data_IF_656761861059
#
_entry.id   IF_656761861059
#
_cell.length_a   1.000
_cell.length_b   1.000
_cell.length_c   1.000
_cell.angle_alpha   90.00
_cell.angle_beta   90.00
_cell.angle_gamma   90.00
#
_symmetry.space_group_name_H-M   'P 1'
#
loop_
_entity.id
_entity.type
_entity.pdbx_description
1 polymer ?
#
# COMPACT_ATOMS: atom_id res chain seq x y z
N UNK A 1 25.96 21.58 -12.19
CA UNK A 1 26.45 20.19 -11.24
C UNK A 1 26.21 20.91 -9.28
N UNK A 2 24.65 20.67 -8.89
CA UNK A 2 24.14 21.45 -7.96
C UNK A 2 23.33 19.86 -7.53
N UNK A 3 23.42 19.58 -6.49
CA UNK A 3 23.12 18.10 -5.76
C UNK A 3 21.05 18.33 -5.40
N UNK A 4 20.43 17.53 -5.79
CA UNK A 4 18.67 17.26 -5.41
C UNK A 4 18.98 16.53 -4.48
N UNK A 5 18.82 17.22 -3.73
CA UNK A 5 18.40 17.18 -2.19
C UNK A 5 17.62 16.27 -1.77
N UNK A 6 17.47 15.18 -1.27
CA UNK A 6 16.83 14.36 -1.01
C UNK A 6 15.64 14.51 0.26
N UNK A 7 14.35 14.81 -0.37
CA UNK A 7 12.96 15.21 0.49
C UNK A 7 12.19 14.01 0.96
N UNK A 8 11.72 13.63 2.00
CA UNK A 8 11.13 12.47 2.47
C UNK A 8 9.84 12.23 1.79
N UNK A 9 9.23 11.34 1.50
CA UNK A 9 7.97 11.47 0.80
C UNK A 9 7.16 10.60 1.35
N UNK A 10 6.93 10.83 2.66
CA UNK A 10 5.47 10.75 2.91
C UNK A 10 4.94 11.33 3.53
N UNK A 11 4.06 12.34 3.50
CA UNK A 11 2.93 12.95 4.08
C UNK A 11 1.58 12.87 3.97
N UNK A 12 0.91 11.64 3.51
CA UNK A 12 -0.35 11.14 2.95
C UNK A 12 -0.75 10.44 4.14
N UNK A 13 -1.83 10.97 5.16
CA UNK A 13 -2.79 9.90 5.52
C UNK A 13 -3.31 11.02 6.68
N UNK A 14 -3.60 12.21 5.85
CA UNK A 14 -5.34 12.40 6.91
C UNK A 14 -6.21 13.43 6.22
N UNK A 15 -7.14 12.62 5.63
CA UNK A 15 -8.50 13.06 5.81
C UNK A 15 -9.22 12.13 4.56
N UNK A 16 -9.59 11.82 5.47
CA UNK A 16 -10.48 9.90 4.90
C UNK A 16 -11.44 9.61 6.36
N UNK A 17 -11.42 10.12 7.67
CA UNK A 17 -12.24 9.80 8.44
C UNK A 17 -12.88 10.81 9.56
N UNK A 18 -14.09 11.44 8.60
CA UNK A 18 -14.93 11.85 9.31
C UNK A 18 -16.16 11.68 8.69
N UNK A 19 -16.89 10.73 8.86
CA UNK A 19 -17.97 10.52 8.84
C UNK A 19 -18.87 9.66 9.60
N UNK A 20 -19.28 9.93 11.05
CA UNK A 20 -20.20 9.66 11.69
C UNK A 20 -21.46 8.76 11.48
N UNK A 21 -21.08 7.72 12.32
CA UNK A 21 -22.14 6.52 12.03
C UNK A 21 -22.88 6.84 13.68
N UNK A 22 -24.24 6.76 13.29
CA UNK A 22 -25.34 6.85 14.22
C UNK A 22 -25.52 5.83 14.74
N UNK A 23 -25.17 5.02 15.84
CA UNK A 23 -24.65 3.98 16.27
C UNK A 23 -26.70 3.87 16.75
N UNK A 24 -27.28 2.51 15.97
CA UNK A 24 -28.31 1.76 16.47
C UNK A 24 -27.47 0.68 17.63
N UNK A 25 -28.03 0.72 19.04
CA UNK A 25 -27.58 -0.64 19.80
C UNK A 25 -28.89 -1.20 20.07
N UNK A 26 -28.54 -2.46 19.18
CA UNK A 26 -28.77 -3.89 19.27
C UNK A 26 -28.07 -4.37 20.39
N UNK A 27 -28.52 -5.06 21.43
CA UNK A 27 -28.09 -5.52 22.61
C UNK A 27 -27.93 -7.27 21.90
N UNK A 28 -26.32 -7.78 21.81
CA UNK A 28 -26.04 -9.25 21.83
C UNK A 28 -25.70 -9.79 22.52
N UNK A 29 -25.78 -10.74 23.47
CA UNK A 29 -25.54 -11.66 23.91
C UNK A 29 -24.01 -12.65 23.90
N UNK A 30 -23.18 -12.10 24.65
CA UNK A 30 -22.10 -13.03 25.12
C UNK A 30 -22.07 -14.52 24.80
N UNK A 31 -21.24 -15.14 23.88
CA UNK A 31 -21.30 -16.08 23.35
C UNK A 31 -19.92 -16.52 23.68
N UNK A 32 -18.91 -16.87 24.63
CA UNK A 32 -17.54 -17.46 24.60
C UNK A 32 -17.33 -18.32 23.78
N UNK A 33 -16.72 -17.82 22.75
CA UNK A 33 -15.98 -18.60 21.74
C UNK A 33 -14.66 -18.79 21.81
N UNK A 34 -14.09 -19.97 22.14
CA UNK A 34 -12.45 -20.34 22.70
C UNK A 34 -11.68 -19.57 21.22
N UNK A 35 -10.92 -19.05 21.65
CA UNK A 35 -10.11 -18.51 20.27
C UNK A 35 -9.80 -19.51 19.31
N UNK A 36 -9.56 -19.74 18.11
CA UNK A 36 -8.76 -20.96 17.31
C UNK A 36 -7.87 -20.86 17.69
N UNK A 37 -7.05 -21.75 17.64
CA UNK A 37 -5.57 -22.21 17.70
C UNK A 37 -4.84 -21.82 16.36
N UNK A 38 -3.66 -21.14 16.83
CA UNK A 38 -3.37 -21.05 15.13
C UNK A 38 -3.39 -21.64 14.15
N UNK A 39 -3.33 -21.87 13.39
CA UNK A 39 -2.98 -22.94 12.09
C UNK A 39 -1.33 -22.55 11.99
N UNK A 40 -0.44 -23.99 11.90
CA UNK A 40 0.85 -23.47 11.35
C UNK A 40 1.43 -22.84 10.05
N UNK A 41 0.99 -21.94 9.61
CA UNK A 41 1.46 -21.39 8.91
C UNK A 41 2.38 -20.31 9.31
N UNK A 42 3.38 -20.59 9.30
CA UNK A 42 4.39 -19.26 9.71
C UNK A 42 3.79 -18.13 9.08
N UNK A 43 3.83 -17.00 9.56
CA UNK A 43 3.73 -15.41 9.35
C UNK A 43 4.66 -15.26 8.11
N UNK A 44 4.15 -14.59 7.26
CA UNK A 44 4.56 -14.41 5.94
C UNK A 44 5.67 -13.15 6.19
N UNK A 45 6.93 -13.18 6.51
CA UNK A 45 7.89 -12.28 6.72
C UNK A 45 7.95 -11.44 5.77
N UNK A 46 7.37 -9.84 5.83
CA UNK A 46 7.57 -8.99 4.60
C UNK A 46 8.29 -7.73 5.07
N UNK A 47 8.65 -6.70 3.84
CA UNK A 47 9.08 -5.15 4.21
C UNK A 47 9.12 -4.60 3.56
N UNK A 48 8.82 -3.28 3.68
CA UNK A 48 8.89 -1.89 2.50
C UNK A 48 10.03 -1.04 3.23
N UNK A 49 10.88 -0.63 1.76
CA UNK A 49 12.29 -0.26 2.28
C UNK A 49 12.57 0.81 1.01
N UNK A 50 12.00 2.62 0.90
CA UNK A 50 12.49 3.34 -0.09
C UNK A 50 13.20 4.03 -0.06
N UNK A 51 14.72 3.60 0.70
CA UNK A 51 15.67 4.08 1.40
C UNK A 51 16.52 4.18 0.10
N UNK A 52 17.77 4.74 -0.33
CA UNK A 52 18.72 4.38 -1.78
C UNK A 52 19.35 3.22 -1.43
N UNK A 53 19.35 2.94 0.21
CA UNK A 53 20.27 1.14 0.28
C UNK A 53 19.22 0.62 1.32
N UNK A 54 19.54 -0.70 0.66
CA UNK A 54 18.79 -1.68 1.68
C UNK A 54 20.04 -2.13 2.28
N UNK A 55 19.47 -2.69 3.40
CA UNK A 55 19.93 -3.57 4.25
C UNK A 55 20.13 -5.67 3.96
N UNK A 56 20.79 -6.00 3.28
CA UNK A 56 21.10 -7.81 2.40
C UNK A 56 20.49 -8.34 3.91
N UNK A 57 20.80 -8.33 4.68
CA UNK A 57 20.77 -9.44 6.07
C UNK A 57 19.50 -9.55 5.81
N UNK A 58 18.62 -8.46 6.63
CA UNK A 58 17.40 -8.28 6.83
C UNK A 58 16.32 -8.43 5.72
N UNK A 59 16.58 -7.59 4.39
CA UNK A 59 16.36 -8.19 3.00
C UNK A 59 16.13 -9.72 2.77
N UNK A 60 17.14 -10.59 2.66
CA UNK A 60 16.77 -11.89 2.76
C UNK A 60 15.93 -12.68 3.61
N UNK A 61 15.61 -12.16 4.96
CA UNK A 61 14.85 -12.53 5.79
C UNK A 61 13.13 -12.39 5.55
N UNK A 62 12.95 -11.67 4.83
CA UNK A 62 11.50 -10.94 3.87
C UNK A 62 11.29 -12.28 2.73
N UNK A 63 10.07 -13.02 2.90
CA UNK A 63 9.70 -13.89 1.68
C UNK A 63 8.91 -12.60 0.75
N UNK A 64 8.53 -11.46 1.38
CA UNK A 64 8.38 -10.43 0.02
C UNK A 64 9.06 -8.87 1.06
N UNK A 65 9.39 -8.15 -0.35
CA UNK A 65 10.27 -6.69 -0.30
C UNK A 65 9.58 -6.12 -1.31
N UNK A 66 9.05 -4.89 -0.67
CA UNK A 66 8.85 -3.64 -1.59
C UNK A 66 9.83 -2.74 -1.64
N UNK A 67 10.22 -2.41 -2.45
CA UNK A 67 11.43 -1.70 -2.67
C UNK A 67 11.23 -0.23 -3.59
N UNK A 68 11.73 1.12 -3.42
CA UNK A 68 11.17 2.13 -4.74
C UNK A 68 12.32 1.42 -5.79
N UNK A 69 12.18 1.54 -7.34
CA UNK A 69 12.84 0.93 -8.09
C UNK A 69 13.39 2.08 -8.62
N UNK A 70 13.34 3.48 -8.53
CA UNK A 70 14.32 4.21 -9.13
C UNK A 70 15.58 4.60 -8.31
N UNK A 71 15.70 4.17 -7.10
CA UNK A 71 17.18 4.14 -7.08
C UNK A 71 17.84 2.41 -6.91
N UNK A 72 18.81 3.45 -8.13
CA UNK A 72 19.61 2.28 -8.95
C UNK A 72 20.46 1.83 -7.98
N UNK A 73 20.11 0.37 -7.78
CA UNK A 73 20.80 -0.69 -6.80
C UNK A 73 20.54 -1.58 -7.32
N UNK A 74 21.76 -2.82 -7.21
CA UNK A 74 21.14 -4.27 -8.04
C UNK A 74 20.30 -4.89 -6.87
N UNK A 75 19.02 -5.12 -7.31
CA UNK A 75 18.25 -5.96 -6.39
C UNK A 75 18.57 -7.81 -6.29
N UNK A 76 19.48 -8.38 -6.53
CA UNK A 76 19.86 -9.98 -6.86
C UNK A 76 20.56 -9.92 -5.16
N UNK A 77 21.02 -9.07 -5.12
CA UNK A 77 21.56 -9.65 -3.52
C UNK A 77 20.82 -9.18 -2.35
N UNK A 78 19.69 -8.92 -2.78
CA UNK A 78 18.41 -8.71 -1.46
C UNK A 78 17.10 -9.76 -1.93
N UNK A 79 17.84 -10.91 -2.49
CA UNK A 79 16.89 -11.66 -3.03
C UNK A 79 17.42 -13.25 -1.56
N UNK A 80 16.02 -13.65 -0.89
CA UNK A 80 16.14 -14.67 -0.46
C UNK A 80 16.01 -15.80 -0.66
N UNK A 81 15.56 -16.82 -0.80
CA UNK A 81 15.17 -18.38 -1.03
C UNK A 81 13.76 -18.39 -1.19
N UNK A 82 13.40 -17.78 -2.17
CA UNK A 82 11.90 -18.03 -2.48
C UNK A 82 11.27 -16.68 -2.60
N UNK A 83 11.80 -15.30 -2.29
CA UNK A 83 11.33 -14.14 -1.77
C UNK A 83 11.16 -13.64 -3.39
N UNK A 84 9.99 -12.99 -3.19
CA UNK A 84 9.32 -12.29 -4.16
C UNK A 84 9.44 -10.37 -4.09
N UNK A 85 10.34 -10.03 -5.14
CA UNK A 85 10.35 -8.34 -4.95
C UNK A 85 9.64 -7.79 -5.61
N UNK A 86 8.68 -6.88 -4.67
CA UNK A 86 8.19 -5.64 -5.71
C UNK A 86 8.23 -4.33 -6.19
N UNK A 87 8.64 -3.70 -6.81
CA UNK A 87 8.77 -2.50 -7.41
C UNK A 87 7.03 -1.41 -6.90
N UNK A 88 7.50 -0.28 -6.16
CA UNK A 88 6.61 0.42 -5.71
C UNK A 88 6.21 1.24 -6.83
N UNK A 89 5.11 1.61 -7.27
CA UNK A 89 4.46 2.57 -8.30
C UNK A 89 3.12 3.40 -8.21
N UNK A 90 3.14 4.57 -7.61
CA UNK A 90 1.87 5.41 -7.50
C UNK A 90 0.97 4.99 -9.22
N UNK A 91 -0.27 4.43 -8.89
CA UNK A 91 -1.18 4.69 -10.38
C UNK A 91 -2.50 5.50 -9.69
N UNK A 92 -2.55 6.50 -8.50
CA UNK A 92 -3.38 7.56 -8.64
C UNK A 92 -2.31 9.20 -8.43
N UNK A 93 -1.15 9.29 -8.26
CA UNK A 93 -0.78 10.37 -8.76
C UNK A 93 0.59 10.31 -8.95
N UNK A 94 1.10 11.56 -9.84
CA UNK A 94 2.44 11.59 -10.05
C UNK A 94 2.92 12.44 -9.99
N UNK A 95 4.85 12.60 -8.99
CA UNK A 95 5.34 13.01 -8.32
C UNK A 95 5.94 14.06 -9.69
N UNK A 96 6.72 15.58 -9.15
CA UNK A 96 7.35 16.23 -10.28
C UNK A 96 8.52 16.11 -10.72
N UNK A 97 9.10 15.40 -9.85
CA UNK A 97 10.03 14.45 -9.90
C UNK A 97 10.45 13.49 -10.81
N UNK A 98 8.90 12.82 -11.10
CA UNK A 98 9.42 11.70 -12.47
C UNK A 98 9.49 12.16 -13.82
N UNK A 99 10.42 11.54 -14.34
CA UNK A 99 10.93 11.62 -15.73
C UNK A 99 9.47 12.10 -16.94
N UNK A 100 8.54 11.16 -16.28
CA UNK A 100 7.58 11.59 -17.46
C UNK A 100 5.99 12.10 -16.85
N UNK A 101 6.73 12.99 -15.87
CA UNK A 101 5.91 14.21 -15.50
C UNK A 101 5.14 15.07 -16.45
N UNK A 102 6.06 15.82 -16.98
CA UNK A 102 5.88 16.88 -18.07
C UNK A 102 5.14 16.36 -19.17
N UNK A 103 5.61 15.04 -19.87
CA UNK A 103 5.02 14.36 -20.99
C UNK A 103 3.31 14.05 -20.62
N UNK A 104 3.41 13.99 -19.50
CA UNK A 104 1.83 13.67 -18.89
C UNK A 104 0.92 14.83 -18.37
N UNK A 105 0.84 16.02 -18.26
CA UNK A 105 1.04 17.27 -17.56
C UNK A 105 0.31 17.78 -19.42
N UNK A 106 1.41 17.98 -19.74
CA UNK A 106 1.20 18.45 -21.13
C UNK A 106 0.29 17.68 -22.01
N UNK A 107 -0.02 16.39 -21.82
CA UNK A 107 -1.29 15.06 -22.45
C UNK A 107 -2.69 15.91 -21.51
N UNK A 108 -2.37 16.90 -20.77
CA UNK A 108 -3.79 16.91 -20.07
C UNK A 108 -4.49 15.71 -18.93
N UNK A 109 -3.24 14.77 -18.55
CA UNK A 109 -3.25 13.40 -18.20
C UNK A 109 -3.53 13.49 -16.70
N UNK A 110 -2.93 15.05 -16.39
CA UNK A 110 -2.65 15.50 -14.61
C UNK A 110 -3.69 15.95 -14.27
N UNK A 111 -4.51 15.96 -13.02
CA UNK A 111 -5.47 16.85 -11.97
C UNK A 111 -4.51 17.66 -11.28
N UNK A 112 -5.40 18.21 -10.57
CA UNK A 112 -5.24 19.37 -9.00
C UNK A 112 -3.99 18.67 -8.45
N UNK A 113 -3.01 19.55 -8.06
CA UNK A 113 -1.77 19.18 -6.58
C UNK A 113 -2.93 18.44 -5.84
N UNK A 114 -1.68 16.84 -5.05
CA UNK A 114 -2.49 16.95 -4.07
C UNK A 114 -2.27 17.58 -2.54
N UNK A 115 -3.11 17.76 -1.68
CA UNK A 115 -3.55 18.94 -0.96
C UNK A 115 -2.41 18.69 0.11
N UNK A 116 -1.90 17.20 0.33
CA UNK A 116 -0.99 16.49 1.35
C UNK A 116 0.28 16.27 0.63
N UNK A 117 0.64 16.74 -0.76
CA UNK A 117 1.98 16.25 -1.18
C UNK A 117 1.79 17.07 -2.56
N UNK A 118 2.28 18.40 -2.23
CA UNK A 118 1.64 19.73 -3.07
C UNK A 118 2.99 19.59 -4.28
N UNK A 119 3.90 18.51 -4.64
CA UNK A 119 4.99 17.86 -5.27
C UNK A 119 4.11 17.04 -6.14
N UNK A 120 3.24 16.61 -5.73
CA UNK A 120 2.08 15.20 -6.69
C UNK A 120 0.69 15.54 -7.51
N UNK A 121 1.01 14.87 -8.48
CA UNK A 121 -1.05 15.69 -9.03
C UNK A 121 -1.56 14.69 -9.30
N UNK A 122 -2.63 14.49 -8.81
CA UNK A 122 -3.60 13.95 -8.93
C UNK A 122 -3.79 12.88 -10.45
N UNK A 123 -3.20 11.76 -10.59
CA UNK A 123 -3.73 11.28 -12.21
C UNK A 123 -5.22 11.15 -12.18
N UNK A 124 -5.23 11.46 -13.74
CA UNK A 124 -6.80 10.70 -14.34
C UNK A 124 -6.62 9.36 -15.01
N UNK A 125 -7.64 8.47 -13.92
CA UNK A 125 -7.05 6.89 -14.55
C UNK A 125 -8.03 6.74 -15.11
N UNK A 126 -9.12 7.87 -15.98
CA UNK A 126 -9.66 7.78 -17.67
C UNK A 126 -8.74 8.01 -18.64
N UNK A 127 -7.42 9.03 -18.12
CA UNK A 127 -6.85 9.13 -19.23
C UNK A 127 -5.79 8.49 -20.23
N UNK A 128 -6.49 8.40 -21.53
CA UNK A 128 -5.37 7.08 -22.29
C UNK A 128 -4.38 7.60 -21.97
N UNK A 129 -3.36 8.55 -22.18
CA UNK A 129 -2.06 8.56 -22.03
C UNK A 129 -1.68 8.19 -20.31
N UNK A 130 -2.34 8.10 -19.28
CA UNK A 130 -1.75 7.72 -18.12
C UNK A 130 -2.07 5.76 -18.11
N UNK A 131 -3.10 5.58 -18.73
CA UNK A 131 -3.05 4.20 -19.57
C UNK A 131 -1.84 3.36 -19.83
N UNK A 132 -1.79 4.72 -21.02
CA UNK A 132 -0.60 4.18 -21.87
C UNK A 132 0.85 4.29 -20.90
N UNK A 133 0.97 5.06 -19.92
CA UNK A 133 2.20 5.25 -19.76
C UNK A 133 1.94 4.11 -18.54
N UNK A 134 1.75 3.96 -18.15
CA UNK A 134 1.43 2.57 -16.83
C UNK A 134 1.72 1.30 -17.63
N UNK A 135 1.19 0.73 -19.03
CA UNK A 135 1.02 -0.65 -19.52
C UNK A 135 2.38 -0.57 -20.31
N UNK A 136 2.98 0.36 -20.86
CA UNK A 136 4.01 0.58 -21.62
C UNK A 136 5.09 0.82 -21.52
N UNK A 137 5.48 1.51 -20.57
CA UNK A 137 6.64 2.17 -19.60
C UNK A 137 6.46 1.71 -18.61
N UNK A 138 5.71 2.12 -17.07
CA UNK A 138 6.35 2.04 -16.01
C UNK A 138 6.33 0.70 -15.50
N UNK A 139 5.08 -0.34 -15.41
CA UNK A 139 5.12 -1.77 -15.20
C UNK A 139 6.34 -2.38 -16.11
N UNK A 140 6.92 -2.29 -17.81
CA UNK A 140 7.45 -3.09 -17.80
C UNK A 140 9.19 -2.30 -17.65
N UNK A 141 9.13 -1.11 -17.25
CA UNK A 141 10.52 -0.90 -16.62
C UNK A 141 11.04 -1.53 -15.53
N UNK A 142 9.68 -1.62 -14.57
CA UNK A 142 9.83 -2.13 -13.14
C UNK A 142 10.37 -3.86 -13.43
N UNK A 143 9.63 -4.08 -14.30
CA UNK A 143 9.78 -5.83 -14.35
C UNK A 143 11.63 -6.24 -15.15
N UNK A 144 11.88 -4.84 -16.07
CA UNK A 144 12.86 -5.31 -16.78
C UNK A 144 14.40 -5.01 -15.64
N UNK A 145 14.04 -4.15 -14.27
CA UNK A 145 14.84 -4.44 -13.73
C UNK A 145 15.11 -5.49 -12.84
N UNK A 146 14.59 -6.48 -12.79
CA UNK A 146 14.28 -8.08 -12.43
C UNK A 146 13.65 -7.93 -11.07
N UNK A 147 12.27 -7.35 -11.14
CA UNK A 147 11.22 -7.55 -10.05
C UNK A 147 10.68 -8.78 -10.23
N UNK A 148 9.87 -9.50 -9.32
CA UNK A 148 8.77 -10.19 -9.79
C UNK A 148 7.41 -9.66 -9.89
N UNK A 149 7.31 -8.05 -9.75
CA UNK A 149 5.86 -7.57 -9.79
C UNK A 149 5.92 -6.09 -9.49
N UNK A 150 4.61 -6.08 -8.73
CA UNK A 150 4.35 -4.12 -8.72
C UNK A 150 4.03 -4.21 -7.61
N UNK A 151 3.81 -2.98 -6.92
CA UNK A 151 3.19 -2.39 -5.09
C UNK A 151 2.32 -1.60 -6.15
N UNK A 152 1.54 -1.38 -6.18
CA UNK A 152 0.67 -0.32 -6.71
C UNK A 152 0.07 0.40 -5.62
N UNK A 153 0.37 1.53 -5.30
CA UNK A 153 -0.26 2.36 -4.36
C UNK A 153 -1.02 4.18 -4.97
N UNK A 154 -1.74 4.76 -3.69
CA UNK A 154 -2.37 5.91 -4.16
C UNK A 154 -3.80 5.36 -4.87
N UNK A 155 -4.30 4.23 -4.76
CA UNK A 155 -5.67 4.08 -5.70
C UNK A 155 -6.94 4.42 -4.72
N UNK A 156 -6.71 4.73 -3.41
CA UNK A 156 -7.93 5.43 -2.50
C UNK A 156 -7.89 7.15 -3.27
N UNK A 157 -7.26 7.59 -3.85
CA UNK A 157 -7.25 8.61 -4.71
C UNK A 157 -8.56 8.71 -4.98
N UNK A 158 -9.02 7.80 -6.11
CA UNK A 158 -9.99 7.76 -7.79
C UNK A 158 -11.51 7.66 -6.56
N UNK A 159 -11.00 6.96 -5.27
CA UNK A 159 -12.73 7.22 -4.54
C UNK A 159 -12.78 8.42 -4.10
N UNK A 160 -11.35 9.40 -3.40
CA UNK A 160 -11.57 10.53 -2.82
C UNK A 160 -11.90 11.53 -3.98
N UNK A 161 -11.44 11.21 -5.05
CA UNK A 161 -11.90 12.48 -6.42
C UNK A 161 -13.56 12.14 -6.51
N UNK A 162 -14.01 10.98 -6.77
CA UNK A 162 -15.57 10.58 -7.08
C UNK A 162 -16.09 11.26 -6.10
N UNK A 163 -15.92 11.26 -4.76
CA UNK A 163 -16.54 11.58 -3.16
C UNK A 163 -16.46 13.00 -3.50
N UNK A 164 -15.66 14.08 -4.11
CA UNK A 164 -15.26 15.35 -3.98
C UNK A 164 -16.12 15.97 -4.90
N UNK A 165 -16.27 15.36 -5.82
CA UNK A 165 -16.98 15.56 -7.44
C UNK A 165 -17.49 14.75 -8.11
N UNK A 166 -18.76 14.13 -8.12
CA UNK A 166 -19.25 12.65 -8.52
C UNK A 166 -19.84 13.24 -9.81
N UNK A 167 -19.64 14.73 -10.33
CA UNK A 167 -19.98 14.75 -11.75
C UNK A 167 -18.56 15.06 -12.51
N UNK A 168 -17.90 15.41 -12.18
CA UNK A 168 -16.42 15.59 -12.61
C UNK A 168 -15.67 14.31 -13.04
N UNK A 169 -15.69 13.81 -11.76
CA UNK A 169 -14.63 12.41 -11.89
C UNK A 169 -15.69 11.27 -11.59
N UNK A 170 -16.67 11.39 -12.40
CA UNK A 170 -17.65 9.94 -12.78
C UNK A 170 -16.44 8.77 -13.24
N UNK A 171 -16.68 7.83 -12.73
CA UNK A 171 -15.96 6.53 -13.49
C UNK A 171 -14.56 6.71 -13.27
N UNK A 172 -13.77 7.56 -12.49
CA UNK A 172 -12.46 7.37 -11.64
C UNK A 172 -11.97 5.98 -11.16
N UNK A 173 -12.92 5.69 -10.15
CA UNK A 173 -13.11 4.25 -9.61
C UNK A 173 -13.09 3.17 -10.74
N UNK A 174 -13.98 3.00 -11.52
CA UNK A 174 -14.53 2.17 -12.66
C UNK A 174 -13.00 2.13 -13.66
N UNK A 175 -12.34 3.17 -14.22
CA UNK A 175 -10.83 3.06 -14.61
C UNK A 175 -9.88 2.93 -13.65
N UNK A 176 -9.84 2.99 -12.45
CA UNK A 176 -8.69 2.49 -11.63
C UNK A 176 -8.81 0.53 -11.76
N UNK A 177 -10.30 0.01 -11.84
CA UNK A 177 -10.49 -1.55 -12.03
C UNK A 177 -9.95 -1.38 -13.28
N UNK A 178 -10.48 -1.09 -14.11
CA UNK A 178 -10.12 -1.04 -15.85
C UNK A 178 -8.63 -1.60 -16.04
N UNK A 179 -7.97 -0.75 -15.22
CA UNK A 179 -6.03 0.00 -15.16
C UNK A 179 -5.70 -1.89 -14.75
N UNK A 180 -5.73 -1.73 -13.39
CA UNK A 180 -5.36 -2.93 -12.61
C UNK A 180 -5.50 -4.33 -13.26
N UNK A 181 -6.88 -4.62 -14.00
CA UNK A 181 -7.27 -5.45 -15.10
C UNK A 181 -6.65 -5.67 -16.17
N UNK A 182 -6.20 -4.40 -16.84
CA UNK A 182 -5.39 -4.32 -17.96
C UNK A 182 -3.82 -4.78 -17.69
N UNK A 183 -3.17 -4.51 -16.77
CA UNK A 183 -1.96 -5.04 -15.62
C UNK A 183 -1.96 -6.34 -15.69
N UNK A 184 -3.18 -7.01 -15.19
CA UNK A 184 -3.25 -8.01 -15.06
C UNK A 184 -3.13 -9.16 -16.44
N UNK A 185 -3.65 -8.37 -16.96
CA UNK A 185 -4.17 -9.26 -18.83
C UNK A 185 -3.06 -8.97 -19.41
N UNK A 186 -1.81 -7.85 -19.36
CA UNK A 186 -0.91 -7.83 -20.55
C UNK A 186 0.23 -8.25 -19.65
N UNK A 187 0.22 -9.11 -18.15
CA UNK A 187 1.30 -9.47 -17.45
C UNK A 187 1.26 -10.43 -16.53
N UNK A 188 0.66 -11.66 -16.87
CA UNK A 188 -0.20 -12.74 -16.06
C UNK A 188 0.69 -13.22 -15.16
N UNK A 189 1.71 -13.32 -15.13
CA UNK A 189 2.66 -13.82 -14.18
C UNK A 189 3.32 -12.83 -13.59
N UNK A 190 2.80 -11.43 -13.26
CA UNK A 190 3.35 -10.33 -12.70
C UNK A 190 3.04 -10.64 -10.96
N UNK A 191 3.81 -10.63 -10.34
CA UNK A 191 2.57 -10.53 -8.27
C UNK A 191 2.13 -8.87 -8.79
N UNK A 192 1.23 -8.55 -7.76
CA UNK A 192 0.21 -7.44 -8.10
C UNK A 192 0.03 -7.72 -6.44
N UNK A 193 0.59 -6.24 -5.59
CA UNK A 193 0.33 -6.17 -4.67
C UNK A 193 -0.53 -4.71 -4.82
N UNK A 194 -1.78 -4.52 -3.63
CA UNK A 194 -2.11 -3.15 -4.36
C UNK A 194 -2.29 -2.70 -2.40
N UNK A 195 -2.40 -1.40 -2.46
CA UNK A 195 -2.44 -0.88 -0.85
C UNK A 195 -3.40 -0.29 -0.92
N UNK A 196 -4.64 -0.25 0.22
CA UNK A 196 -5.67 -0.19 0.15
C UNK A 196 -6.62 0.17 -0.73
N UNK A 197 -7.16 0.85 -1.57
CA UNK A 197 -8.30 1.29 -2.68
C UNK A 197 -9.53 0.81 -2.49
N UNK A 198 -9.76 0.52 -1.49
CA UNK A 198 -10.89 -0.26 -0.97
C UNK A 198 -12.44 -0.25 -2.03
N UNK A 199 -12.16 1.04 -2.22
CA UNK A 199 -13.72 0.96 -3.58
C UNK A 199 -13.32 0.12 -4.31
N UNK A 200 -12.18 -0.26 -5.11
CA UNK A 200 -12.22 -1.02 -6.02
C UNK A 200 -12.08 -2.64 -5.78
N UNK A 201 -12.05 -2.36 -4.59
CA UNK A 201 -11.43 -4.56 -4.13
C UNK A 201 -12.76 -5.49 -4.49
N UNK A 202 -14.09 -4.89 -4.88
CA UNK A 202 -15.19 -6.22 -5.33
C UNK A 202 -14.64 -6.56 -6.50
N UNK A 203 -14.08 -5.60 -7.33
CA UNK A 203 -14.02 -6.13 -8.51
C UNK A 203 -11.83 -6.59 -9.08
N UNK A 204 -11.13 -5.89 -8.27
CA UNK A 204 -10.03 -6.08 -8.39
C UNK A 204 -9.08 -7.26 -7.40
N UNK A 205 -10.06 -8.02 -6.89
CA UNK A 205 -9.71 -9.12 -5.85
C UNK A 205 -9.24 -10.28 -6.15
N UNK A 206 -10.21 -10.77 -7.51
CA UNK A 206 -9.02 -11.47 -8.41
C UNK A 206 -8.06 -11.83 -9.08
N UNK A 207 -7.82 -10.40 -9.23
CA UNK A 207 -6.48 -9.55 -10.12
C UNK A 207 -5.55 -9.38 -9.64
N UNK A 208 -5.47 -9.43 -7.93
CA UNK A 208 -3.99 -8.84 -7.46
C UNK A 208 -3.91 -10.18 -7.00
N UNK A 209 -2.50 -10.42 -6.35
CA UNK A 209 -1.80 -11.60 -5.37
C UNK A 209 -1.64 -10.91 -3.55
N UNK A 210 -1.61 -9.96 -3.07
CA UNK A 210 -1.70 -9.37 -2.37
C UNK A 210 -2.34 -8.30 -1.86
N UNK A 211 -3.19 -8.12 -0.16
CA UNK A 211 -4.03 -6.52 -0.26
C UNK A 211 -2.92 -5.96 0.75
N UNK A 212 -2.54 -5.14 0.41
CA UNK A 212 -2.46 -4.39 1.94
C UNK A 212 -3.32 -3.25 2.57
N UNK A 213 -3.17 -3.26 4.01
CA UNK A 213 -3.62 -2.36 4.89
C UNK A 213 -2.97 -1.41 5.26
N UNK A 214 -2.62 -0.13 4.92
CA UNK A 214 -1.83 0.61 5.95
C UNK A 214 -2.62 1.20 6.93
N UNK A 215 -1.41 1.38 7.56
CA UNK A 215 -2.34 2.19 9.14
C UNK A 215 -3.61 1.82 9.69
N UNK A 216 -3.12 0.72 9.65
CA UNK A 216 -4.31 -0.39 10.34
C UNK A 216 -4.48 -0.40 11.86
N UNK A 217 -3.20 -0.52 12.58
CA UNK A 217 -3.54 -0.60 14.22
C UNK A 217 -2.67 0.70 14.85
N UNK A 218 -1.84 1.23 13.57
CA UNK A 218 -1.13 2.83 14.30
C UNK A 218 -0.86 3.41 13.14
N UNK A 219 -0.64 4.99 13.15
CA UNK A 219 -0.50 5.51 12.10
C UNK A 219 0.61 6.42 12.99
N UNK A 220 0.80 7.40 11.92
CA UNK A 220 1.34 9.22 11.98
C UNK A 220 0.17 10.06 12.24
N UNK A 221 0.54 10.85 13.55
CA UNK A 221 -0.04 12.06 13.24
C UNK A 221 0.03 13.12 12.80
N UNK A 222 0.10 13.79 11.70
CA UNK A 222 0.84 14.57 11.16
C UNK A 222 0.62 16.07 11.66
N UNK A 223 -0.53 16.25 12.34
CA UNK A 223 -0.72 17.71 13.05
C UNK A 223 -0.12 17.27 14.97
N UNK A 224 -0.54 16.13 15.17
CA UNK A 224 0.07 16.21 16.40
C UNK A 224 1.66 15.79 16.46
N UNK A 225 2.02 15.78 15.19
CA UNK A 225 3.86 15.49 15.12
C UNK A 225 4.49 14.12 16.22
N UNK A 226 3.06 12.89 16.13
CA UNK A 226 3.36 11.72 16.84
C UNK A 226 2.89 10.26 16.17
N UNK A 227 3.46 9.24 16.33
CA UNK A 227 2.41 7.87 16.02
C UNK A 227 1.50 7.94 17.20
N UNK A 228 0.74 7.32 16.87
CA UNK A 228 -1.18 6.82 17.91
C UNK A 228 -1.57 5.60 17.33
N UNK A 229 -2.15 5.06 18.16
CA UNK A 229 -2.95 3.96 17.90
C UNK A 229 -4.33 4.51 17.03
N UNK A 230 -4.81 3.45 16.07
CA UNK A 230 -5.61 3.37 15.74
C UNK A 230 -7.38 3.17 16.57
N UNK A 231 -8.12 3.58 16.00
CA UNK A 231 -9.27 2.94 17.24
C UNK A 231 -9.93 1.92 16.57
N UNK A 232 -10.53 0.91 17.31
CA UNK A 232 -10.85 -0.14 17.17
C UNK A 232 -11.84 -0.03 16.46
N UNK A 233 -12.63 0.46 16.28
CA UNK A 233 -13.73 0.98 14.88
C UNK A 233 -13.43 1.19 13.66
N UNK A 234 -12.25 1.81 13.64
CA UNK A 234 -11.46 2.57 12.56
C UNK A 234 -10.49 0.71 11.71
N UNK A 235 -9.95 0.04 13.02
CA UNK A 235 -8.94 -1.26 12.48
C UNK A 235 -10.20 -2.26 12.35
N UNK A 236 -11.60 -2.37 12.76
CA UNK A 236 -12.21 -3.34 12.31
C UNK A 236 -12.82 -3.05 11.13
N UNK A 237 -13.34 -1.85 10.48
CA UNK A 237 -13.69 -1.51 9.16
C UNK A 237 -12.76 -1.92 8.04
N UNK A 238 -11.10 -1.43 8.46
CA UNK A 238 -10.10 -1.68 7.42
C UNK A 238 -10.37 -3.45 7.39
N UNK A 239 -10.18 -4.15 8.52
CA UNK A 239 -10.04 -5.89 8.73
C UNK A 239 -11.27 -6.37 7.94
N UNK A 240 -12.46 -5.48 7.57
CA UNK A 240 -13.55 -6.30 7.27
C UNK A 240 -13.55 -6.27 6.08
N UNK A 241 -12.82 -4.98 5.30
CA UNK A 241 -12.71 -4.77 3.96
C UNK A 241 -11.88 -5.68 3.67
N UNK A 242 -10.34 -5.84 4.18
CA UNK A 242 -8.94 -7.13 3.93
C UNK A 242 -9.92 -8.96 3.71
N UNK A 243 -10.89 -8.94 4.59
CA UNK A 243 -11.55 -9.71 5.09
C UNK A 243 -12.63 -10.14 3.72
N UNK A 244 -13.20 -9.41 3.53
CA UNK A 244 -14.07 -9.18 2.50
C UNK A 244 -13.29 -9.81 1.08
N UNK A 245 -12.22 -8.93 1.03
CA UNK A 245 -11.80 -9.17 -0.46
C UNK A 245 -10.90 -10.37 -1.01
N UNK A 246 -10.60 -11.02 0.30
CA UNK A 246 -10.10 -12.67 0.44
C UNK A 246 -10.92 -13.46 0.35
N UNK A 247 -12.25 -13.21 1.33
CA UNK A 247 -13.38 -13.91 0.59
C UNK A 247 -13.80 -14.27 -0.70
N UNK A 248 -13.99 -13.21 -1.49
CA UNK A 248 -13.63 -13.11 -3.23
C UNK A 248 -12.53 -13.93 -4.01
N UNK A 249 -11.02 -14.05 -3.35
CA UNK A 249 -9.63 -14.14 -3.64
C UNK A 249 -9.31 -15.60 -2.56
N UNK A 250 -9.47 -16.56 -2.24
CA UNK A 250 -9.24 -17.41 -1.47
C UNK A 250 -7.28 -17.55 -1.48
N UNK A 251 -6.79 -17.60 -2.57
CA UNK A 251 -5.31 -17.39 -2.61
C UNK A 251 -5.03 -16.01 -2.21
N UNK A 252 -5.40 -14.68 -2.15
CA UNK A 252 -5.31 -13.32 -1.68
C UNK A 252 -4.31 -13.68 -0.51
N UNK A 253 -3.31 -12.88 -0.34
CA UNK A 253 -2.21 -12.51 1.38
C UNK A 253 -2.72 -11.43 1.95
N UNK A 254 -3.27 -11.36 2.67
CA UNK A 254 -3.47 -10.02 3.94
C UNK A 254 -2.41 -9.33 4.58
N UNK A 255 -1.78 -9.08 4.04
CA UNK A 255 -0.36 -7.96 4.80
C UNK A 255 -1.13 -6.24 5.40
N UNK A 256 -0.23 -6.48 6.75
CA UNK A 256 -1.08 -4.85 7.09
C UNK A 256 0.69 -4.26 7.26
N UNK A 257 0.38 -2.91 6.94
CA UNK A 257 1.47 -2.16 7.57
C UNK A 257 1.22 -0.98 8.75
N UNK A 258 1.74 -1.08 9.82
CA UNK A 258 1.93 0.05 10.74
C UNK A 258 3.05 0.75 10.71
N UNK A 259 2.97 1.88 11.90
CA UNK A 259 3.99 2.37 11.53
C UNK A 259 3.84 3.12 13.38
N UNK A 260 5.38 2.90 13.89
CA UNK A 260 5.58 3.38 15.31
C UNK A 260 7.44 3.74 15.19
N UNK A 261 7.89 4.16 16.47
CA UNK A 261 9.04 4.27 16.96
C UNK A 261 9.57 3.16 17.03
N UNK A 262 10.85 2.55 16.92
CA UNK A 262 11.27 1.78 16.32
C UNK A 262 11.63 1.35 18.25
N UNK A 263 12.18 2.45 18.84
CA UNK A 263 12.86 2.40 19.60
C UNK A 263 11.45 1.57 20.90
N UNK A 264 10.60 2.16 20.85
CA UNK A 264 9.38 1.44 21.89
C UNK A 264 9.18 -0.38 21.15
N UNK A 265 10.18 -0.88 21.95
CA UNK A 265 9.74 -2.37 21.56
C UNK A 265 9.01 -3.11 21.53
N UNK A 266 8.27 -2.82 22.89
CA UNK A 266 7.04 -3.19 23.30
C UNK A 266 5.60 -3.10 22.57
N UNK A 267 5.40 -1.84 22.21
CA UNK A 267 4.40 -1.46 21.42
C UNK A 267 4.41 -1.74 19.74
N UNK A 268 5.50 -2.54 19.60
CA UNK A 268 6.16 -2.71 18.31
C UNK A 268 5.76 -4.40 18.35
N UNK A 269 5.85 -4.90 19.67
CA UNK A 269 5.59 -5.80 19.52
C UNK A 269 3.61 -6.15 19.69
N UNK A 270 3.28 -5.45 20.27
CA UNK A 270 1.89 -5.53 20.69
C UNK A 270 1.45 -5.51 19.23
N UNK A 271 1.70 -4.69 18.42
CA UNK A 271 0.89 -4.10 16.89
C UNK A 271 1.26 -5.52 16.14
N UNK A 272 2.65 -6.60 16.02
CA UNK A 272 3.21 -7.60 15.47
C UNK A 272 2.07 -8.85 16.31
N UNK A 273 1.60 -8.74 17.61
CA UNK A 273 0.87 -10.02 17.81
C UNK A 273 -0.37 -9.65 17.39
N UNK A 274 -1.04 -8.52 17.15
CA UNK A 274 -2.67 -7.94 17.27
C UNK A 274 -2.93 -8.27 16.06
N UNK A 275 -1.85 -7.83 14.60
CA UNK A 275 -2.35 -8.05 13.84
C UNK A 275 -2.02 -9.71 12.80
N UNK A 276 -1.20 -10.43 13.64
CA UNK A 276 -1.13 -12.09 13.76
C UNK A 276 -2.22 -12.60 14.28
N UNK A 277 -2.77 -12.38 15.73
CA UNK A 277 -3.89 -12.53 16.08
C UNK A 277 -5.20 -12.76 15.08
N UNK A 278 -4.95 -11.80 14.39
CA UNK A 278 -6.48 -11.26 13.22
C UNK A 278 -6.12 -11.98 11.69
N UNK A 279 -5.15 -12.96 11.89
CA UNK A 279 -5.02 -13.33 10.70
C UNK A 279 -4.35 -12.36 9.36
N UNK A 280 -3.23 -11.69 10.02
CA UNK A 280 -2.76 -11.03 8.72
C UNK A 280 -1.22 -11.09 8.71
N UNK A 281 -0.58 -10.51 7.99
CA UNK A 281 0.78 -10.84 7.37
C UNK A 281 1.47 -9.12 7.98
N UNK A 282 2.10 -8.76 9.46
CA UNK A 282 2.20 -7.68 10.05
C UNK A 282 3.80 -7.12 9.10
N UNK A 283 4.09 -5.84 9.01
CA UNK A 283 4.97 -4.85 9.14
C UNK A 283 4.87 -3.51 9.75
N UNK A 284 5.91 -3.65 10.57
CA UNK A 284 5.67 -2.27 11.32
C UNK A 284 7.16 -1.31 11.04
N UNK A 285 6.96 0.04 10.87
CA UNK A 285 7.93 0.98 10.55
C UNK A 285 7.85 2.36 10.77
N UNK A 286 9.14 2.68 10.06
CA UNK A 286 8.87 4.35 10.57
C UNK A 286 8.28 4.76 9.89
N UNK A 287 7.78 5.84 9.91
CA UNK A 287 7.01 6.86 8.34
C UNK A 287 7.29 6.92 7.37
N UNK A 288 9.30 7.32 7.48
CA UNK A 288 10.04 7.57 6.64
C UNK A 288 10.01 6.32 5.64
N UNK A 289 9.77 5.17 5.95
CA UNK A 289 10.10 3.99 5.52
C UNK A 289 11.34 3.52 4.03
N UNK A 290 12.15 4.15 4.83
CA UNK A 290 13.29 4.49 4.90
C UNK A 290 14.31 3.56 4.48
N UNK A 291 14.53 2.57 5.59
CA UNK A 291 15.14 1.17 6.28
C UNK A 291 14.11 0.05 6.53
N UNK A 292 14.82 -1.09 6.24
CA UNK A 292 13.84 -2.04 7.33
C UNK A 292 14.32 -2.05 8.65
N UNK A 293 13.22 -2.43 9.60
CA UNK A 293 13.56 -3.11 10.57
C UNK A 293 13.56 -4.30 11.03
N UNK A 294 14.18 -4.72 11.85
CA UNK A 294 13.95 -5.83 12.16
C UNK A 294 12.96 -6.30 13.55
N UNK A 295 12.10 -7.14 13.17
CA UNK A 295 11.13 -7.84 14.10
C UNK A 295 11.41 -8.14 15.25
N UNK A 296 10.92 -7.47 16.12
CA UNK A 296 11.14 -8.30 17.98
C UNK A 296 11.61 -9.78 17.77
N UNK A 297 12.31 -9.92 18.55
CA UNK A 297 12.10 -10.88 19.36
C UNK A 297 11.30 -11.37 20.11
N UNK A 298 9.99 -12.20 19.94
CA UNK A 298 9.75 -12.28 21.78
C UNK A 298 10.33 -13.24 22.96
#
# INVERSE_FOLDING_TARGET
MTGITDMPRRKIMQRVLALGATALTLGIRSQSDAAPKPSANAALRWGVDYGATTDPVLAKRCALLVLEPHHARPIAPLRGPGSVLLGYVSFGEVERGRPYFAGLEKAGALRAANPNWPDARLADLRHPAWRAAVLDRLVPAILALGYDGIFIDTMDNAEAMERQDPVANKGVVAAGVSLIAAVRARFPRTRIMLNRGYALLPDVAPKIDHLLGEAMASRWNFTAKRYELVSDSDWAWQAGRLRAAKARNPALSLMTLDYWDPADTKQVAALYARERAAGFNPCVATLALDRLLPEPTG
#
